data_IF_153435045296
#
_entry.id   IF_153435045296
#
_cell.length_a   1.000
_cell.length_b   1.000
_cell.length_c   1.000
_cell.angle_alpha   90.00
_cell.angle_beta   90.00
_cell.angle_gamma   90.00
#
_symmetry.space_group_name_H-M   'P 1'
#
loop_
_entity.id
_entity.type
_entity.pdbx_description
1 polymer ?
#
# COMPACT_ATOMS: atom_id res chain seq x y z
N UNK A 1 -7.53 -12.79 5.81
CA UNK A 1 -8.76 -11.52 6.49
C UNK A 1 -7.02 -10.36 6.04
N UNK A 2 -7.08 -9.66 5.38
CA UNK A 2 -6.16 -8.47 5.14
C UNK A 2 -6.11 -7.91 6.56
N UNK A 3 -4.88 -7.54 7.15
CA UNK A 3 -4.78 -7.10 8.49
C UNK A 3 -4.55 -5.64 8.97
N UNK A 4 -3.25 -5.10 8.75
CA UNK A 4 -3.07 -3.83 8.65
C UNK A 4 -2.19 -2.87 7.45
N UNK A 5 -2.66 -2.20 7.23
CA UNK A 5 -2.28 -1.20 5.92
C UNK A 5 -1.56 0.11 6.30
N UNK A 6 -0.55 0.40 6.03
CA UNK A 6 0.56 1.75 6.05
C UNK A 6 -0.01 2.29 4.68
N UNK A 7 -0.17 3.61 4.85
CA UNK A 7 -0.64 4.35 3.56
C UNK A 7 0.45 5.66 3.28
N UNK A 8 1.04 5.81 1.78
CA UNK A 8 1.65 6.97 1.48
C UNK A 8 0.99 7.79 0.80
N UNK A 9 0.78 9.07 0.46
CA UNK A 9 0.36 10.08 -0.73
C UNK A 9 1.32 10.64 -1.36
N UNK A 10 1.62 10.44 -2.79
CA UNK A 10 2.86 10.77 -3.12
C UNK A 10 2.54 11.03 -4.54
N UNK A 11 3.47 12.58 -5.19
CA UNK A 11 3.59 12.34 -6.85
C UNK A 11 4.88 11.23 -7.13
N UNK A 12 5.55 10.52 -6.60
CA UNK A 12 6.42 9.62 -6.99
C UNK A 12 6.06 8.40 -8.06
N UNK A 13 6.10 8.42 -9.30
CA UNK A 13 5.64 6.96 -9.84
C UNK A 13 5.30 6.06 -9.23
N UNK A 14 5.04 5.09 -9.35
CA UNK A 14 4.54 3.48 -8.84
C UNK A 14 6.38 2.62 -9.39
N UNK A 15 6.36 2.73 -10.13
CA UNK A 15 7.84 2.46 -10.82
C UNK A 15 8.60 2.76 -10.07
N UNK A 16 8.73 3.82 -9.62
CA UNK A 16 10.14 4.55 -9.06
C UNK A 16 9.64 3.96 -7.64
N UNK A 17 8.64 3.89 -6.72
CA UNK A 17 8.53 3.63 -5.42
C UNK A 17 8.40 1.66 -5.89
N UNK A 18 8.29 1.04 -6.54
CA UNK A 18 8.61 -0.52 -6.68
C UNK A 18 9.99 -0.92 -6.67
N UNK A 19 10.71 -0.12 -7.43
CA UNK A 19 11.92 -0.09 -8.26
C UNK A 19 13.07 0.55 -6.35
N UNK A 20 12.52 1.21 -5.63
CA UNK A 20 12.84 2.05 -4.71
C UNK A 20 13.25 1.08 -3.73
N UNK A 21 11.74 0.37 -3.18
CA UNK A 21 11.46 -0.72 -2.51
C UNK A 21 11.91 -1.63 -2.30
N UNK A 22 12.10 -2.45 -3.62
CA UNK A 22 12.92 -3.58 -4.07
C UNK A 22 14.36 -3.66 -3.84
N UNK A 23 15.13 -2.11 -3.89
CA UNK A 23 16.49 -2.60 -3.30
C UNK A 23 16.43 -1.90 -2.33
N UNK A 24 15.63 -1.26 -1.24
CA UNK A 24 15.81 -1.57 0.37
C UNK A 24 15.29 -3.09 0.85
N UNK A 25 14.58 -3.78 -0.11
CA UNK A 25 13.87 -4.64 0.69
C UNK A 25 15.07 -5.83 0.24
N UNK A 26 16.16 -5.66 -0.41
CA UNK A 26 17.18 -6.41 -0.74
C UNK A 26 18.19 -6.48 0.67
N UNK A 27 18.39 -5.52 0.66
CA UNK A 27 19.26 -5.22 2.02
C UNK A 27 18.91 -5.85 3.36
N UNK A 28 17.59 -6.44 3.29
CA UNK A 28 16.96 -6.94 4.60
C UNK A 28 16.25 -8.51 4.12
N UNK A 29 15.98 -8.97 2.76
CA UNK A 29 15.85 -9.86 2.49
C UNK A 29 16.93 -9.76 0.97
N UNK A 30 18.18 -10.81 1.62
CA UNK A 30 19.51 -11.17 0.05
C UNK A 30 18.18 -11.39 -1.30
N UNK A 31 17.05 -12.83 -0.96
CA UNK A 31 16.78 -12.86 -2.06
C UNK A 31 15.05 -13.23 -1.72
N UNK A 32 14.68 -12.70 -2.85
CA UNK A 32 12.91 -12.23 -2.43
C UNK A 32 12.28 -12.71 -4.04
N UNK A 33 11.17 -13.35 -3.99
CA UNK A 33 10.39 -13.47 -5.34
C UNK A 33 9.13 -12.56 -4.83
N UNK A 34 9.09 -11.46 -6.46
CA UNK A 34 7.89 -10.64 -6.92
C UNK A 34 6.80 -11.26 -7.67
N UNK A 35 5.47 -11.04 -7.30
CA UNK A 35 4.60 -11.21 -8.33
C UNK A 35 3.54 -10.05 -8.35
N UNK A 36 3.23 -9.78 -9.83
CA UNK A 36 2.56 -8.59 -10.21
C UNK A 36 1.04 -9.43 -9.87
N UNK A 37 0.14 -8.60 -9.10
CA UNK A 37 -1.27 -8.69 -8.54
C UNK A 37 -1.88 -7.87 -8.86
N UNK A 38 -3.46 -8.05 -9.60
CA UNK A 38 -4.54 -7.13 -9.87
C UNK A 38 -5.41 -7.57 -8.67
N UNK A 39 -5.08 -7.54 -7.56
CA UNK A 39 -5.63 -7.52 -6.48
C UNK A 39 -7.32 -7.00 -6.23
N UNK A 40 -7.79 -6.20 -6.98
CA UNK A 40 -8.60 -5.85 -7.12
C UNK A 40 -8.70 -4.43 -8.49
N UNK A 41 -9.76 -4.75 -9.12
CA UNK A 41 -9.88 -4.18 -10.97
C UNK A 41 -9.25 -3.07 -11.07
N UNK A 42 -9.43 -1.96 -9.47
CA UNK A 42 -8.90 -0.67 -9.41
C UNK A 42 -7.62 -0.53 -8.91
N UNK A 43 -6.88 -1.74 -8.48
CA UNK A 43 -5.86 -1.51 -7.38
C UNK A 43 -4.58 -2.22 -8.33
N UNK A 44 -3.42 -1.40 -8.84
CA UNK A 44 -2.18 -2.62 -9.02
C UNK A 44 -1.46 -2.99 -7.85
N UNK A 45 -0.73 -4.36 -8.07
CA UNK A 45 0.38 -4.20 -6.87
C UNK A 45 1.24 -5.16 -6.99
N UNK A 46 1.88 -5.16 -6.16
CA UNK A 46 3.23 -6.05 -6.47
C UNK A 46 3.18 -7.08 -4.87
N UNK A 47 3.22 -8.41 -5.25
CA UNK A 47 3.49 -9.63 -3.62
C UNK A 47 4.94 -9.65 -3.59
N UNK A 48 5.27 -9.65 -2.40
CA UNK A 48 6.67 -9.90 -1.94
C UNK A 48 6.41 -11.36 -1.06
N UNK A 49 7.67 -12.16 -1.74
CA UNK A 49 7.67 -13.22 -0.78
C UNK A 49 9.26 -13.10 -0.33
N UNK A 50 9.29 -14.24 0.21
CA UNK A 50 11.31 -14.47 1.14
C UNK A 50 11.30 -16.10 0.05
N UNK A 51 11.17 -16.15 -0.94
CA UNK A 51 11.64 -17.16 -1.84
C UNK A 51 10.83 -18.29 -1.58
N UNK A 52 11.35 -19.60 -1.25
CA UNK A 52 11.01 -20.73 -1.16
C UNK A 52 9.82 -20.54 0.60
N UNK A 53 10.46 -19.75 1.45
CA UNK A 53 10.37 -19.81 2.82
C UNK A 53 8.73 -19.49 3.37
N UNK A 54 7.58 -18.75 2.00
CA UNK A 54 6.52 -18.24 2.34
C UNK A 54 5.44 -18.58 0.91
N UNK A 55 4.61 -18.96 1.45
CA UNK A 55 3.33 -19.08 0.03
C UNK A 55 2.30 -18.49 0.27
N UNK A 56 1.28 -18.16 -0.51
CA UNK A 56 0.08 -17.65 -0.88
C UNK A 56 -1.01 -18.77 -0.57
N UNK A 57 -2.31 -18.73 -0.05
CA UNK A 57 -3.17 -19.38 -0.66
C UNK A 57 -4.38 -18.67 -0.98
N UNK A 58 -4.49 -18.65 -2.53
CA UNK A 58 -4.98 -17.59 -2.87
C UNK A 58 -7.07 -17.85 -2.23
N UNK A 59 -7.11 -18.89 -1.97
CA UNK A 59 -8.60 -19.68 -1.80
C UNK A 59 -9.37 -18.58 -0.81
N UNK A 60 -8.10 -18.30 0.59
CA UNK A 60 -8.84 -17.61 1.63
C UNK A 60 -7.86 -16.72 2.47
N UNK A 61 -7.34 -16.09 1.40
CA UNK A 61 -6.35 -15.01 2.01
C UNK A 61 -5.42 -15.36 3.59
N UNK A 62 -5.11 -17.33 3.22
CA UNK A 62 -4.16 -17.30 4.03
C UNK A 62 -2.70 -17.26 3.66
N UNK A 63 -1.61 -16.94 4.93
CA UNK A 63 -0.48 -16.36 4.23
C UNK A 63 0.16 -17.58 5.40
N UNK A 64 1.31 -18.78 4.78
CA UNK A 64 2.27 -18.98 5.90
C UNK A 64 3.06 -18.25 6.24
N UNK A 65 3.65 -18.05 6.90
CA UNK A 65 4.82 -17.56 8.37
C UNK A 65 5.91 -18.62 7.66
N UNK A 66 6.95 -17.51 7.86
CA UNK A 66 8.52 -18.71 7.68
C UNK A 66 8.73 -18.80 9.36
N UNK A 67 9.59 -19.42 9.50
CA UNK A 67 10.58 -19.78 10.89
C UNK A 67 10.86 -18.52 11.99
N UNK A 68 10.83 -17.42 10.97
CA UNK A 68 11.18 -16.50 11.72
C UNK A 68 9.72 -15.59 11.81
N UNK A 69 8.96 -15.94 12.28
CA UNK A 69 7.64 -15.41 12.32
C UNK A 69 7.22 -14.17 11.31
N UNK A 70 7.64 -13.98 9.89
CA UNK A 70 7.76 -13.62 8.71
C UNK A 70 6.88 -13.53 7.91
N UNK A 71 6.01 -13.12 6.89
CA UNK A 71 4.72 -13.13 5.96
C UNK A 71 5.34 -12.67 4.92
N UNK A 72 4.46 -13.11 3.86
CA UNK A 72 4.46 -12.48 2.29
C UNK A 72 3.64 -10.97 2.53
N UNK A 73 3.58 -9.70 1.63
CA UNK A 73 3.31 -8.74 1.86
C UNK A 73 2.75 -8.16 0.40
N UNK A 74 1.84 -7.06 0.28
CA UNK A 74 1.51 -6.42 -0.82
C UNK A 74 2.01 -4.82 -0.77
N UNK A 75 2.30 -5.05 -1.68
CA UNK A 75 2.55 -3.13 -2.03
C UNK A 75 1.48 -3.05 -3.00
N UNK A 76 0.78 -1.96 -3.11
CA UNK A 76 -0.56 -1.72 -4.23
C UNK A 76 -0.55 -0.23 -4.07
N UNK A 77 -0.87 0.29 -5.30
CA UNK A 77 -1.09 1.84 -5.86
C UNK A 77 -2.45 2.01 -6.56
N UNK A 78 -2.79 3.49 -6.14
CA UNK A 78 -4.45 3.70 -7.06
C UNK A 78 -3.68 5.19 -7.44
N UNK A 79 -4.30 5.59 -8.47
CA UNK A 79 -3.66 6.80 -9.39
C UNK A 79 -4.91 7.04 -9.02
N UNK A 80 -5.27 8.40 -8.36
CA UNK A 80 -6.37 9.71 -8.31
C UNK A 80 -6.33 10.68 -9.26
N UNK A 81 -6.52 11.01 -10.38
CA UNK A 81 -6.69 12.60 -10.75
C UNK A 81 -7.29 13.57 -9.96
N UNK A 82 -7.84 13.33 -8.92
CA UNK A 82 -8.43 14.33 -7.86
C UNK A 82 -9.14 12.78 -6.86
N UNK A 83 -8.75 13.07 -5.30
CA UNK A 83 -9.01 12.21 -4.07
C UNK A 83 -10.30 13.22 -3.92
N UNK A 84 -11.69 12.78 -3.77
CA UNK A 84 -12.41 13.31 -2.63
C UNK A 84 -12.77 11.94 -1.16
N UNK A 85 -11.73 12.14 -0.26
CA UNK A 85 -11.93 10.88 0.72
C UNK A 85 -13.26 10.92 1.18
N UNK A 86 -14.59 12.21 1.12
CA UNK A 86 -15.33 11.63 1.32
C UNK A 86 -16.45 10.96 -0.01
N UNK A 87 -15.95 10.68 -0.85
CA UNK A 87 -16.68 9.92 -1.85
C UNK A 87 -16.28 8.50 -1.50
N UNK A 88 -14.88 8.26 -1.23
CA UNK A 88 -14.70 6.77 -1.04
C UNK A 88 -15.41 6.17 0.45
N UNK A 89 -15.13 7.28 1.28
CA UNK A 89 -15.98 6.62 2.55
C UNK A 89 -17.71 6.55 2.24
N UNK A 90 -18.28 7.41 1.65
CA UNK A 90 -19.84 7.12 1.10
C UNK A 90 -19.81 5.96 -0.16
N UNK A 91 -18.69 5.61 -0.85
CA UNK A 91 -19.15 4.60 -1.96
C UNK A 91 -18.58 3.41 -0.60
N UNK A 92 -17.89 3.25 0.13
CA UNK A 92 -18.37 2.13 0.99
C UNK A 92 -19.02 1.58 1.66
N UNK A 93 -19.43 2.79 2.22
CA UNK A 93 -20.56 3.11 3.42
C UNK A 93 -22.34 2.56 2.18
N UNK A 94 -22.43 3.15 1.33
CA UNK A 94 -23.25 3.14 0.64
C UNK A 94 -22.85 3.42 -0.79
N UNK A 95 -22.78 1.84 -1.45
CA UNK A 95 -22.47 1.42 -3.14
C UNK A 95 -23.95 1.97 -3.99
N UNK A 96 -23.38 2.35 -4.96
CA UNK A 96 -24.29 2.33 -5.66
C UNK A 96 -25.34 3.86 -5.78
N UNK A 97 -24.99 4.67 -5.23
CA UNK A 97 -25.03 6.33 -5.27
C UNK A 97 -24.23 7.07 -5.81
N UNK A 98 -25.07 7.83 -6.67
CA UNK A 98 -23.97 8.98 -7.06
C UNK A 98 -23.94 10.23 -7.04
N UNK A 99 -22.88 10.50 -5.65
CA UNK A 99 -22.11 11.93 -4.93
C UNK A 99 -22.25 12.87 -5.93
N UNK A 100 -22.70 13.98 -5.90
CA UNK A 100 -22.23 15.41 -6.96
C UNK A 100 -21.11 15.72 -5.92
N UNK A 101 -20.33 15.91 -6.86
CA UNK A 101 -18.74 16.24 -6.45
C UNK A 101 -19.11 18.18 -6.28
N UNK A 102 -19.61 18.06 -5.23
CA UNK A 102 -20.19 19.71 -4.66
C UNK A 102 -19.71 19.64 -3.19
N UNK A 103 -18.89 20.96 -3.29
CA UNK A 103 -18.43 21.30 -1.91
C UNK A 103 -19.55 21.81 -0.40
N UNK A 104 -19.66 21.00 0.21
CA UNK A 104 -20.48 21.15 1.56
C UNK A 104 -19.79 21.44 2.32
N UNK A 105 -19.32 22.45 2.93
CA UNK A 105 -19.33 23.00 4.29
C UNK A 105 -18.34 22.00 5.65
N UNK A 106 -17.42 21.20 5.18
CA UNK A 106 -16.63 20.37 6.13
C UNK A 106 -15.77 20.93 6.01
N UNK A 107 -15.46 20.76 7.36
CA UNK A 107 -13.50 21.50 7.55
C UNK A 107 -12.47 20.90 7.64
N UNK A 108 -12.60 19.41 6.88
CA UNK A 108 -11.85 18.72 6.43
C UNK A 108 -11.59 18.07 5.00
N UNK A 109 -12.26 18.94 3.98
CA UNK A 109 -12.05 18.62 2.73
C UNK A 109 -10.24 18.66 2.54
N UNK A 110 -9.48 17.11 2.50
CA UNK A 110 -8.42 17.21 1.84
C UNK A 110 -8.44 16.92 0.02
N UNK A 111 -8.42 18.35 -0.47
CA UNK A 111 -8.40 18.32 -1.77
C UNK A 111 -6.71 17.58 -2.09
N UNK A 112 -6.39 17.00 -2.53
CA UNK A 112 -5.29 16.29 -2.87
C UNK A 112 -5.12 17.51 -4.42
N UNK A 113 -3.31 17.43 -4.38
CA UNK A 113 -3.17 17.87 -5.93
C UNK A 113 -3.80 17.01 -7.41
N UNK A 114 -3.87 17.91 -8.09
CA UNK A 114 -3.55 16.59 -9.80
C UNK A 114 -2.64 15.77 -10.03
N UNK A 115 -3.27 14.35 -10.25
CA UNK A 115 -2.10 13.54 -11.00
C UNK A 115 -1.26 13.18 -9.55
N UNK A 116 -1.99 12.83 -7.97
CA UNK A 116 -1.41 12.02 -7.23
C UNK A 116 -1.37 10.38 -6.67
N UNK A 117 -0.47 9.74 -6.51
CA UNK A 117 -1.09 8.02 -6.21
C UNK A 117 -1.03 8.15 -4.51
N UNK A 118 -1.87 7.44 -4.43
CA UNK A 118 -1.80 6.90 -3.25
C UNK A 118 -1.31 5.40 -3.01
N UNK A 119 -0.55 5.21 -1.69
CA UNK A 119 0.26 3.73 -1.93
C UNK A 119 -0.23 3.04 -0.33
N UNK A 120 -0.40 1.82 -0.63
CA UNK A 120 -0.11 0.70 0.92
C UNK A 120 0.10 0.00 0.62
N UNK A 121 1.01 -0.41 1.56
CA UNK A 121 1.67 -1.35 2.16
C UNK A 121 0.65 -2.21 2.48
N UNK A 122 0.15 -3.49 2.88
CA UNK A 122 -1.03 -4.09 3.16
C UNK A 122 0.18 -5.79 3.59
N UNK A 123 -0.09 -6.04 4.92
CA UNK A 123 0.84 -6.46 5.58
C UNK A 123 -0.69 -8.02 6.37
N UNK A 124 -0.23 -9.02 6.22
CA UNK A 124 -1.16 -10.13 7.19
C UNK A 124 -1.17 -9.74 8.09
N UNK A 125 -2.63 -10.08 8.79
CA UNK A 125 -2.72 -9.61 10.47
C UNK A 125 -2.03 -10.94 11.56
N UNK A 126 -1.73 -11.66 10.70
CA UNK A 126 -0.77 -12.96 11.87
C UNK A 126 0.63 -12.07 12.32
N UNK A 127 1.11 -11.29 11.44
CA UNK A 127 2.09 -10.32 11.35
C UNK A 127 1.90 -8.72 11.74
N UNK A 128 0.36 -8.43 12.32
CA UNK A 128 0.11 -7.41 12.83
C UNK A 128 0.48 -6.87 13.78
N UNK A 129 1.23 -5.53 13.54
CA UNK A 129 2.08 -5.56 15.07
C UNK A 129 3.45 -5.50 15.51
N UNK A 130 4.15 -6.59 14.85
CA UNK A 130 5.46 -7.05 15.25
C UNK A 130 6.91 -6.20 14.87
N UNK A 131 8.09 -6.68 14.85
CA UNK A 131 8.97 -5.79 15.10
C UNK A 131 9.33 -6.01 13.14
N UNK A 132 8.85 -7.06 12.51
CA UNK A 132 8.63 -7.50 11.34
C UNK A 132 7.89 -6.14 10.52
N UNK A 133 6.83 -6.34 11.02
CA UNK A 133 5.80 -5.21 10.35
C UNK A 133 6.54 -3.28 10.33
N UNK A 134 7.05 -3.56 11.63
CA UNK A 134 7.53 -2.02 12.09
C UNK A 134 8.64 -1.82 11.19
N UNK A 135 9.48 -2.81 10.84
CA UNK A 135 10.86 -2.39 9.59
C UNK A 135 10.29 -2.18 8.33
N UNK A 136 9.27 -3.32 7.83
CA UNK A 136 8.60 -3.04 6.75
C UNK A 136 8.07 -1.47 6.55
N UNK A 137 7.42 -1.37 7.61
CA UNK A 137 6.37 -0.05 7.03
C UNK A 137 7.40 1.11 7.59
N UNK A 138 8.91 1.41 8.06
CA UNK A 138 9.34 2.39 8.05
C UNK A 138 10.44 2.22 6.87
N UNK A 139 10.69 1.04 6.22
CA UNK A 139 11.60 0.99 5.05
C UNK A 139 10.81 1.73 3.63
N UNK A 140 8.77 1.80 3.75
CA UNK A 140 8.44 1.71 2.75
C UNK A 140 8.13 2.93 3.00
N UNK A 141 7.41 3.64 4.39
CA UNK A 141 8.08 5.18 4.68
C UNK A 141 8.91 5.90 4.49
N UNK A 142 10.16 5.44 4.07
CA UNK A 142 11.16 6.15 4.27
C UNK A 142 11.63 7.04 2.62
N UNK A 143 10.74 6.30 1.35
CA UNK A 143 10.78 6.44 -0.17
C UNK A 143 10.09 7.62 -0.09
N UNK A 144 8.79 7.58 0.83
CA UNK A 144 8.34 9.46 0.72
C UNK A 144 9.04 10.58 1.71
N UNK A 145 9.62 10.34 2.17
CA UNK A 145 10.38 11.40 3.07
C UNK A 145 11.53 12.12 2.61
N UNK A 146 11.79 12.03 1.45
CA UNK A 146 12.63 12.82 0.44
C UNK A 146 11.70 14.16 -0.57
N UNK A 147 10.51 13.70 -0.37
CA UNK A 147 9.63 14.81 -1.21
C UNK A 147 9.72 16.03 -0.39
N UNK A 148 9.71 15.84 1.04
CA UNK A 148 9.49 17.49 2.04
C UNK A 148 10.70 18.09 2.05
N UNK A 149 11.86 17.64 1.64
CA UNK A 149 13.24 18.57 1.72
C UNK A 149 13.57 19.11 0.25
N UNK A 150 12.58 19.23 -0.50
CA UNK A 150 12.61 19.85 -1.65
C UNK A 150 11.67 21.29 -2.20
N UNK A 151 11.60 21.86 -0.70
CA UNK A 151 10.93 23.39 -0.74
C UNK A 151 11.52 23.74 0.55
N UNK A 152 12.42 24.42 0.35
CA UNK A 152 12.78 25.38 1.35
C UNK A 152 13.47 26.39 0.35
#
# INVERSE_FOLDING_TARGET
MIGYSVFAVSKLKPEFVFEQFEFLLKELWKVFTVQNTNFNPTAIGKLYFKDQEMYELWSDHVFTLNKDGEAAFLITYQFFERINMQTRLLESLYPGIDYPSGNYANPHYYIFQKNIYEYALVLPEAIAYCEFSEKLSNLFLSIFKCETRLKR
#
